data_IF_896160239423
#
_entry.id   IF_896160239423
#
_cell.length_a   1.000
_cell.length_b   1.000
_cell.length_c   1.000
_cell.angle_alpha   90.00
_cell.angle_beta   90.00
_cell.angle_gamma   90.00
#
_symmetry.space_group_name_H-M   'P 1'
#
loop_
_entity.id
_entity.type
_entity.pdbx_description
1 polymer ?
#
# COMPACT_ATOMS: atom_id res chain seq x y z
N UNK A 1 80.12 2.46 5.83
CA UNK A 1 79.62 1.73 4.92
C UNK A 1 78.93 0.95 5.72
N UNK A 2 77.51 0.99 5.31
CA UNK A 2 76.78 0.42 6.08
C UNK A 2 75.82 -0.77 4.83
N UNK A 3 75.76 -1.94 5.38
CA UNK A 3 74.70 -2.83 4.60
C UNK A 3 74.58 -4.53 5.46
N UNK A 4 73.82 -5.26 5.29
CA UNK A 4 72.77 -5.40 6.02
C UNK A 4 72.62 -7.32 6.49
N UNK A 5 71.17 -6.92 7.14
CA UNK A 5 70.44 -8.58 7.18
C UNK A 5 69.55 -8.62 8.47
N UNK A 6 68.51 -8.70 8.06
CA UNK A 6 67.40 -8.93 8.66
C UNK A 6 66.60 -9.79 8.42
N UNK A 7 66.38 -10.71 9.53
CA UNK A 7 65.85 -12.35 9.16
C UNK A 7 64.33 -12.19 9.11
N UNK A 8 63.64 -13.13 8.38
CA UNK A 8 62.56 -13.36 8.25
C UNK A 8 61.97 -14.59 9.43
N UNK A 9 60.94 -14.40 9.23
CA UNK A 9 60.27 -15.78 9.55
C UNK A 9 58.01 -15.20 9.45
N UNK A 10 57.56 -15.43 9.03
CA UNK A 10 56.81 -17.27 9.06
C UNK A 10 55.37 -17.01 9.72
N UNK A 11 54.41 -16.57 9.47
CA UNK A 11 53.00 -16.74 9.66
C UNK A 11 52.22 -17.58 9.60
N UNK A 12 51.85 -18.58 10.62
CA UNK A 12 51.53 -19.85 10.61
C UNK A 12 49.43 -19.22 10.53
N UNK A 13 48.88 -19.40 9.41
CA UNK A 13 47.49 -19.56 9.42
C UNK A 13 47.07 -20.59 10.27
N UNK A 14 46.29 -20.86 11.19
CA UNK A 14 45.35 -22.11 11.43
C UNK A 14 44.17 -22.05 11.05
N UNK A 15 43.47 -22.47 10.21
CA UNK A 15 42.04 -23.30 9.84
C UNK A 15 41.40 -23.73 10.91
N UNK A 16 40.02 -23.43 11.24
CA UNK A 16 39.04 -23.73 12.50
C UNK A 16 38.05 -23.97 11.74
N UNK A 17 37.81 -25.37 10.63
CA UNK A 17 36.42 -25.75 10.04
C UNK A 17 35.70 -25.94 11.50
N UNK A 18 34.67 -25.27 11.47
CA UNK A 18 33.37 -25.31 12.63
C UNK A 18 31.68 -26.05 11.64
N UNK A 19 31.69 -26.90 12.31
CA UNK A 19 30.42 -27.87 11.50
C UNK A 19 29.29 -27.04 11.51
N UNK A 20 28.58 -27.29 10.50
CA UNK A 20 27.44 -26.21 9.74
C UNK A 20 25.89 -26.86 10.25
N UNK A 21 25.42 -26.30 10.49
CA UNK A 21 24.28 -27.11 11.39
C UNK A 21 23.10 -26.54 10.70
N UNK A 22 22.83 -27.97 9.69
CA UNK A 22 21.62 -28.08 8.69
C UNK A 22 20.15 -27.15 9.57
N UNK A 23 19.68 -26.35 9.82
CA UNK A 23 18.98 -26.03 10.22
C UNK A 23 17.78 -25.63 8.77
N UNK A 24 17.18 -26.89 8.72
CA UNK A 24 15.68 -27.15 7.73
C UNK A 24 15.05 -26.12 8.58
N UNK A 25 15.27 -24.52 6.96
CA UNK A 25 14.39 -23.75 7.39
C UNK A 25 13.32 -23.84 6.09
N UNK A 26 11.95 -24.39 6.83
CA UNK A 26 10.77 -24.38 6.14
C UNK A 26 10.74 -23.28 4.90
N UNK A 27 10.50 -23.45 3.91
CA UNK A 27 10.69 -21.83 2.88
C UNK A 27 8.68 -21.58 3.26
N UNK A 28 8.61 -20.68 4.13
CA UNK A 28 7.08 -19.84 3.49
C UNK A 28 7.09 -19.73 1.98
N UNK A 29 5.78 -20.07 1.75
CA UNK A 29 5.57 -19.35 0.11
C UNK A 29 5.25 -18.24 0.74
N UNK A 30 5.89 -17.46 0.02
CA UNK A 30 5.61 -15.94 -0.38
C UNK A 30 4.60 -15.55 -1.25
N UNK A 31 3.47 -15.69 -0.47
CA UNK A 31 2.31 -15.03 -1.49
C UNK A 31 2.58 -13.89 -2.06
N UNK A 32 3.42 -14.03 -3.41
CA UNK A 32 3.66 -12.87 -4.15
C UNK A 32 2.35 -11.44 -3.79
N UNK A 33 1.26 -11.71 -3.34
CA UNK A 33 0.32 -10.73 -2.74
C UNK A 33 0.56 -9.65 -2.10
N UNK A 34 1.54 -9.86 -1.20
CA UNK A 34 2.74 -9.29 -0.48
C UNK A 34 2.99 -8.07 -0.73
N UNK A 35 3.63 -8.40 -2.08
CA UNK A 35 4.66 -7.50 -3.04
C UNK A 35 4.25 -6.41 -3.43
N UNK A 36 2.60 -6.33 -3.85
CA UNK A 36 1.70 -5.46 -4.31
C UNK A 36 1.11 -4.56 -3.32
N UNK A 37 1.07 -5.18 -2.16
CA UNK A 37 0.33 -4.26 -0.49
C UNK A 37 1.17 -3.04 -0.50
N UNK A 38 0.73 -2.45 -1.44
CA UNK A 38 0.93 -0.99 -0.99
C UNK A 38 0.68 -0.71 0.69
N UNK A 39 0.90 -0.11 1.24
CA UNK A 39 0.80 0.24 2.95
C UNK A 39 -0.27 1.20 2.81
N UNK A 40 -1.65 0.29 3.32
CA UNK A 40 -2.89 1.29 2.91
C UNK A 40 -2.39 2.88 4.40
N UNK A 41 -1.48 2.12 5.05
CA UNK A 41 -1.16 3.72 5.87
C UNK A 41 -0.46 4.82 4.87
N UNK A 42 -0.26 5.15 3.82
CA UNK A 42 0.29 6.19 2.46
C UNK A 42 -0.75 6.04 1.90
N UNK A 43 -1.68 7.21 2.66
CA UNK A 43 -3.10 7.79 2.05
C UNK A 43 -2.51 8.54 0.50
N UNK A 44 -3.67 9.55 -0.09
CA UNK A 44 -2.93 10.89 -0.38
C UNK A 44 -4.32 11.61 -0.92
N UNK A 45 -4.39 12.68 -1.59
CA UNK A 45 -4.69 13.24 -1.53
C UNK A 45 -5.60 13.31 -3.08
N UNK A 46 -7.24 12.71 -3.20
CA UNK A 46 -8.02 12.54 -4.07
C UNK A 46 -8.73 13.74 -4.49
N UNK A 47 -9.35 14.16 -5.68
CA UNK A 47 -10.51 15.26 -6.02
C UNK A 47 -11.54 14.08 -6.62
N UNK A 48 -12.63 14.73 -5.83
CA UNK A 48 -14.44 14.05 -5.98
C UNK A 48 -14.61 14.70 -7.59
N UNK A 49 -15.15 13.79 -8.50
CA UNK A 49 -15.36 14.36 -9.74
C UNK A 49 -16.83 14.45 -9.81
N UNK A 50 -17.57 15.25 -11.08
CA UNK A 50 -19.08 15.39 -11.46
C UNK A 50 -19.82 16.40 -10.26
N UNK A 51 -20.03 15.33 -9.05
CA UNK A 51 -20.97 15.98 -8.29
C UNK A 51 -20.94 16.97 -7.50
N UNK A 52 -21.59 17.86 -7.05
CA UNK A 52 -21.70 18.74 -6.43
C UNK A 52 -21.54 18.02 -4.33
N UNK A 53 -22.52 17.16 -4.63
CA UNK A 53 -22.28 16.46 -3.29
C UNK A 53 -22.24 14.54 -3.51
N UNK A 54 -21.18 14.29 -3.36
CA UNK A 54 -21.09 12.69 -2.99
C UNK A 54 -21.37 12.63 -1.83
N UNK A 55 -22.05 11.34 -1.83
CA UNK A 55 -22.45 10.34 -0.53
C UNK A 55 -21.39 9.49 -0.17
N UNK A 56 -20.40 10.19 0.82
CA UNK A 56 -19.47 9.43 1.77
C UNK A 56 -20.30 8.22 2.93
N UNK A 57 -20.10 6.89 3.01
CA UNK A 57 -20.95 6.04 3.23
C UNK A 57 -20.36 5.16 4.51
N UNK A 58 -20.66 4.67 5.30
CA UNK A 58 -20.27 3.76 6.72
C UNK A 58 -19.70 2.27 6.12
N UNK A 59 -20.29 2.40 5.11
CA UNK A 59 -19.44 1.08 4.42
C UNK A 59 -19.74 0.76 3.11
N UNK A 60 -18.73 0.36 2.22
CA UNK A 60 -18.60 0.03 0.81
C UNK A 60 -20.14 -0.52 -0.05
N UNK A 61 -20.91 0.08 -0.23
CA UNK A 61 -22.36 0.03 -0.59
C UNK A 61 -23.10 1.42 -0.73
N UNK A 62 -24.42 1.51 -1.47
CA UNK A 62 -24.99 2.13 -1.35
C UNK A 62 -26.51 2.48 -0.10
N UNK A 63 -26.44 1.22 0.26
CA UNK A 63 -27.60 0.35 1.56
C UNK A 63 -26.53 1.40 2.95
N UNK A 64 -25.84 1.23 2.92
CA UNK A 64 -25.11 1.88 3.97
C UNK A 64 -25.51 3.46 4.07
N UNK A 65 -25.59 3.54 5.58
CA UNK A 65 -25.96 5.09 5.98
C UNK A 65 -24.72 6.15 5.49
N UNK A 66 -25.52 7.69 4.95
CA UNK A 66 -24.23 8.41 4.74
C UNK A 66 -23.83 9.13 6.45
N UNK A 67 -22.34 9.40 6.38
CA UNK A 67 -21.77 9.87 7.14
C UNK A 67 -21.62 11.43 6.91
N UNK A 68 -20.90 11.46 5.24
CA UNK A 68 -20.35 12.88 5.25
C UNK A 68 -21.10 13.03 3.67
N UNK A 69 -20.94 14.41 2.88
CA UNK A 69 -20.91 14.83 1.65
C UNK A 69 -19.58 15.56 1.14
N UNK A 70 -19.03 14.77 0.39
CA UNK A 70 -17.56 15.47 -0.43
C UNK A 70 -18.03 16.31 -2.10
N UNK A 71 -17.21 17.46 -1.74
CA UNK A 71 -17.64 18.06 -2.70
C UNK A 71 -16.90 18.73 -3.61
N UNK A 72 -16.70 18.24 -5.16
CA UNK A 72 -15.90 18.43 -6.46
C UNK A 72 -15.55 19.70 -6.59
N UNK A 73 -15.84 20.70 -5.89
CA UNK A 73 -14.93 22.42 -5.48
C UNK A 73 -13.98 22.41 -4.29
N UNK A 74 -13.86 21.23 -3.58
CA UNK A 74 -12.56 21.15 -2.77
C UNK A 74 -11.58 20.66 -3.69
N UNK A 75 -11.03 21.54 -4.24
CA UNK A 75 -9.86 21.31 -5.27
C UNK A 75 -8.46 21.11 -4.34
N UNK A 76 -7.76 20.85 -3.54
CA UNK A 76 -7.03 20.80 -2.17
C UNK A 76 -7.20 18.86 -2.55
N UNK A 77 -8.29 18.71 -2.60
CA UNK A 77 -8.69 17.20 -2.57
C UNK A 77 -9.16 17.08 -0.79
N UNK A 78 -9.21 15.14 -0.63
CA UNK A 78 -9.55 14.29 0.43
C UNK A 78 -8.67 13.71 0.26
N UNK A 79 -8.03 13.14 1.69
CA UNK A 79 -7.17 12.38 2.22
C UNK A 79 -8.02 11.14 2.16
N UNK A 80 -7.86 9.84 1.27
CA UNK A 80 -8.10 8.58 1.41
C UNK A 80 -7.05 7.83 1.46
N UNK A 81 -7.11 6.13 2.09
CA UNK A 81 -5.89 5.91 2.45
C UNK A 81 -5.92 4.42 1.80
N UNK A 82 -6.96 3.74 1.87
CA UNK A 82 -7.39 2.31 0.64
C UNK A 82 -8.32 2.21 0.21
N UNK A 83 -8.93 1.08 -1.03
CA UNK A 83 -9.87 0.68 -1.45
C UNK A 83 -10.86 -0.51 -0.85
N UNK A 84 -11.32 -0.62 -0.61
CA UNK A 84 -12.84 -1.47 -0.07
C UNK A 84 -12.78 -1.91 -1.07
N UNK A 85 -13.30 -3.64 -1.51
CA UNK A 85 -14.19 -3.66 -2.35
C UNK A 85 -15.48 -3.87 -1.62
N UNK A 86 -16.45 -3.77 -2.30
CA UNK A 86 -18.36 -3.83 -2.23
C UNK A 86 -19.30 -3.55 -3.10
N UNK A 87 -20.26 -3.20 -3.25
CA UNK A 87 -21.52 -2.93 -4.21
C UNK A 87 -20.22 -2.66 -5.32
N UNK A 88 -21.04 -3.35 -6.64
CA UNK A 88 -20.71 -2.79 -8.05
C UNK A 88 -21.37 -1.72 -8.19
N UNK A 89 -21.06 -0.43 -8.41
CA UNK A 89 -21.88 0.14 -9.22
C UNK A 89 -21.23 0.82 -10.99
N UNK A 90 -22.28 0.70 -11.87
CA UNK A 90 -22.51 0.69 -12.99
C UNK A 90 -22.94 2.56 -13.29
N UNK A 91 -22.38 3.04 -13.87
CA UNK A 91 -22.44 4.52 -14.89
C UNK A 91 -21.83 4.46 -16.21
N UNK A 92 -22.93 5.09 -16.76
CA UNK A 92 -21.87 5.04 -18.38
C UNK A 92 -22.23 3.82 -18.83
N UNK A 93 -22.21 2.56 -18.63
CA UNK A 93 -21.79 0.98 -19.21
C UNK A 93 -20.52 0.95 -18.31
N UNK A 94 -20.07 1.23 -17.42
CA UNK A 94 -18.32 1.23 -17.02
C UNK A 94 -18.98 0.75 -15.52
N UNK A 95 -18.52 -0.09 -14.92
CA UNK A 95 -18.81 -0.62 -13.30
C UNK A 95 -17.22 -0.76 -12.54
N UNK A 96 -17.66 -0.17 -11.35
CA UNK A 96 -16.73 0.23 -10.32
C UNK A 96 -16.88 -0.43 -9.11
N UNK A 97 -16.24 -1.47 -8.23
CA UNK A 97 -16.81 -2.24 -7.31
C UNK A 97 -15.34 -1.64 -5.80
N UNK A 98 -14.78 -0.73 -6.47
CA UNK A 98 -14.11 -0.38 -5.70
C UNK A 98 -14.65 0.83 -4.45
N UNK A 99 -14.20 0.89 -3.40
CA UNK A 99 -14.75 1.98 -2.60
C UNK A 99 -13.75 2.47 -1.58
N UNK A 100 -13.51 4.15 -2.11
CA UNK A 100 -12.16 4.50 -1.79
C UNK A 100 -12.56 5.16 -0.29
N UNK A 101 -11.68 4.66 1.19
CA UNK A 101 -11.86 5.17 2.42
C UNK A 101 -11.01 6.80 2.64
N UNK A 102 -11.99 7.45 3.47
CA UNK A 102 -11.69 8.27 3.67
C UNK A 102 -11.58 8.60 5.26
N UNK A 103 -10.66 8.82 5.36
CA UNK A 103 -9.79 8.52 7.12
C UNK A 103 -10.85 9.53 8.09
N UNK A 104 -11.12 10.97 7.66
CA UNK A 104 -11.52 11.97 8.71
C UNK A 104 -12.66 11.33 8.81
N UNK A 105 -13.61 11.63 8.11
CA UNK A 105 -15.50 11.08 8.16
C UNK A 105 -15.49 9.38 8.46
N UNK A 106 -14.44 8.84 8.05
CA UNK A 106 -14.11 6.65 8.60
C UNK A 106 -15.63 6.62 7.19
N UNK A 107 -15.34 6.90 6.10
CA UNK A 107 -16.55 6.41 4.86
C UNK A 107 -15.78 6.23 3.85
N UNK A 108 -16.93 5.57 3.24
CA UNK A 108 -16.44 4.87 1.67
C UNK A 108 -17.16 6.17 0.83
N UNK A 109 -16.52 6.21 -0.82
CA UNK A 109 -16.89 6.99 -1.53
C UNK A 109 -16.65 5.82 -2.99
N UNK A 110 -17.47 5.62 -3.88
CA UNK A 110 -17.13 4.73 -4.47
C UNK A 110 -16.65 5.35 -5.82
N UNK A 111 -15.15 4.44 -6.45
CA UNK A 111 -14.67 4.88 -7.00
C UNK A 111 -14.86 5.62 -8.42
N UNK A 112 -16.23 5.34 -8.61
CA UNK A 112 -16.42 6.25 -10.36
C UNK A 112 -16.87 7.68 -9.47
N UNK A 113 -16.55 8.50 -8.38
CA UNK A 113 -16.66 9.66 -7.91
C UNK A 113 -15.01 10.31 -7.35
N UNK A 114 -14.14 9.37 -7.75
CA UNK A 114 -13.14 10.15 -7.25
C UNK A 114 -12.12 10.24 -8.55
N UNK A 115 -11.36 11.07 -8.77
CA UNK A 115 -10.42 11.06 -9.89
C UNK A 115 -9.21 9.62 -9.78
N UNK A 116 -8.32 9.76 -10.60
CA UNK A 116 -7.17 8.97 -11.19
C UNK A 116 -6.05 8.52 -9.95
N UNK A 117 -6.34 9.26 -8.90
CA UNK A 117 -5.46 9.58 -7.64
C UNK A 117 -5.44 8.35 -7.05
N UNK A 118 -7.21 8.11 -6.90
CA UNK A 118 -7.88 7.14 -6.02
C UNK A 118 -8.14 5.35 -6.91
N UNK A 119 -6.91 5.65 -6.63
CA UNK A 119 -7.38 3.91 -7.54
C UNK A 119 -6.34 3.03 -6.65
N UNK A 120 -6.93 1.33 -6.55
CA UNK A 120 -6.43 0.82 -5.73
C UNK A 120 -5.12 0.72 -6.02
N UNK A 121 -4.13 0.34 -7.45
CA UNK A 121 -2.58 0.55 -7.41
C UNK A 121 -2.24 1.64 -6.53
N UNK A 122 -2.75 2.61 -6.46
CA UNK A 122 -2.11 4.16 -5.78
C UNK A 122 -2.52 3.72 -4.07
N UNK A 123 -3.73 3.22 -3.57
CA UNK A 123 -3.80 3.28 -2.40
C UNK A 123 -4.09 2.03 -1.44
N UNK A 124 -3.47 0.64 -2.25
CA UNK A 124 -3.97 -0.47 -1.63
C UNK A 124 -5.02 -0.77 -1.39
N UNK A 125 -5.10 -2.12 -0.65
CA UNK A 125 -6.49 -2.54 -0.15
C UNK A 125 -6.28 -2.22 1.27
N UNK A 126 -7.95 -1.73 1.90
CA UNK A 126 -8.05 -1.58 3.20
C UNK A 126 -7.87 -3.15 3.96
N UNK A 127 -7.00 -2.81 5.33
CA UNK A 127 -6.62 -4.15 6.12
C UNK A 127 -7.92 -4.33 6.44
#
# INVERSE_FOLDING_TARGET
>A
MHLPSLIGALLALSTYAAPVTDNASQSEVDNGSKLFQRDSSTGQLCRVLYSRDVNCRAGPGTNYERRAYLNKEYERGYWFTCVKSGECITLNGVQNCGWDYFEEDRCYVNGHYTDGSCTLAKLGRCK
#
